data_IF_330942557598
#
_entry.id   IF_330942557598
#
_cell.length_a   1.000
_cell.length_b   1.000
_cell.length_c   1.000
_cell.angle_alpha   90.00
_cell.angle_beta   90.00
_cell.angle_gamma   90.00
#
_symmetry.space_group_name_H-M   'P 1'
#
loop_
_entity.id
_entity.type
_entity.pdbx_description
1 polymer ?
#
# COMPACT_ATOMS: atom_id res chain seq x y z
N UNK A 1 4.03 -25.59 -13.61
CA UNK A 1 5.17 -24.20 -14.41
C UNK A 1 4.76 -23.37 -13.35
N UNK A 2 6.05 -22.93 -12.57
CA UNK A 2 6.28 -22.11 -11.78
C UNK A 2 6.33 -20.43 -12.43
N UNK A 3 5.40 -19.80 -12.95
CA UNK A 3 5.63 -18.52 -14.13
C UNK A 3 5.65 -17.51 -13.09
N UNK A 4 6.94 -17.18 -12.84
CA UNK A 4 7.39 -15.98 -12.11
C UNK A 4 7.14 -14.87 -12.67
N UNK A 5 6.08 -14.26 -12.79
CA UNK A 5 5.37 -13.44 -13.42
C UNK A 5 5.46 -11.91 -12.59
N UNK A 6 5.87 -11.21 -13.01
CA UNK A 6 5.82 -9.96 -12.01
C UNK A 6 5.84 -8.63 -13.04
N UNK A 7 5.50 -7.00 -12.44
CA UNK A 7 4.50 -6.26 -13.20
C UNK A 7 4.56 -6.00 -14.79
N UNK A 8 6.32 -6.43 -15.25
CA UNK A 8 6.44 -5.81 -16.33
C UNK A 8 5.74 -7.03 -17.21
N UNK A 9 5.99 -8.11 -17.26
CA UNK A 9 5.18 -9.14 -17.72
C UNK A 9 3.36 -8.80 -17.45
N UNK A 10 3.08 -8.87 -16.32
CA UNK A 10 1.31 -8.37 -16.41
C UNK A 10 1.35 -7.50 -17.46
N UNK A 11 1.94 -6.49 -17.30
CA UNK A 11 1.55 -5.04 -18.38
C UNK A 11 1.65 -5.66 -19.66
N UNK A 12 2.90 -5.99 -20.33
CA UNK A 12 3.35 -7.15 -21.46
C UNK A 12 2.08 -7.85 -21.72
N UNK A 13 1.17 -8.72 -20.96
CA UNK A 13 -0.11 -9.32 -21.25
C UNK A 13 -1.04 -8.63 -21.57
N UNK A 14 -1.58 -7.47 -20.58
CA UNK A 14 -2.46 -6.60 -20.73
C UNK A 14 -2.38 -5.69 -22.15
N UNK A 15 -1.20 -5.19 -22.49
CA UNK A 15 -0.95 -4.70 -23.87
C UNK A 15 -1.47 -5.78 -25.05
N UNK A 16 -0.65 -6.77 -25.12
CA UNK A 16 -1.41 -8.14 -25.98
C UNK A 16 -2.61 -8.21 -25.78
N UNK A 17 -3.82 -8.33 -25.01
CA UNK A 17 -5.10 -8.22 -25.06
C UNK A 17 -5.54 -7.24 -25.61
N UNK A 18 -5.05 -5.82 -24.74
CA UNK A 18 -5.72 -4.82 -25.44
C UNK A 18 -5.86 -4.73 -27.27
N UNK A 19 -4.67 -4.93 -27.91
CA UNK A 19 -4.66 -5.16 -29.03
C UNK A 19 -5.10 -5.99 -29.72
N UNK A 20 -5.32 -7.51 -29.58
CA UNK A 20 -6.04 -8.75 -29.94
C UNK A 20 -7.82 -7.98 -29.68
N UNK A 21 -7.91 -7.54 -28.53
CA UNK A 21 -9.06 -7.18 -28.47
C UNK A 21 -10.10 -5.93 -29.59
N UNK A 22 -8.71 -5.13 -30.18
CA UNK A 22 -9.20 -3.95 -30.81
C UNK A 22 -8.74 -4.74 -32.35
N UNK A 23 -8.06 -5.82 -33.06
CA UNK A 23 -8.55 -6.52 -34.08
C UNK A 23 -9.67 -7.48 -34.00
N UNK A 24 -9.75 -8.45 -32.99
CA UNK A 24 -10.95 -8.43 -33.27
C UNK A 24 -12.20 -7.45 -33.09
N UNK A 25 -12.42 -6.63 -32.54
CA UNK A 25 -13.13 -5.60 -32.83
C UNK A 25 -13.40 -5.35 -34.20
N UNK A 26 -12.39 -5.68 -35.37
CA UNK A 26 -11.68 -4.78 -36.52
C UNK A 26 -11.67 -3.49 -36.63
N UNK A 27 -11.00 -3.06 -35.28
CA UNK A 27 -10.73 -1.71 -35.57
C UNK A 27 -9.32 -1.50 -36.66
N UNK A 28 -9.73 -0.38 -37.37
CA UNK A 28 -8.57 0.26 -38.34
C UNK A 28 -7.33 0.74 -37.21
N UNK A 29 -6.16 0.16 -38.28
CA UNK A 29 -4.96 0.72 -37.64
C UNK A 29 -4.79 2.15 -37.36
N UNK A 30 -5.81 3.36 -37.91
CA UNK A 30 -5.55 4.39 -37.58
C UNK A 30 -6.47 4.30 -36.11
N UNK A 31 -7.92 3.95 -36.00
CA UNK A 31 -8.84 3.99 -34.84
C UNK A 31 -7.64 3.05 -33.70
N UNK A 32 -7.37 2.59 -34.15
CA UNK A 32 -6.21 1.35 -32.58
C UNK A 32 -5.23 2.66 -32.59
N UNK A 33 -4.57 3.03 -33.02
CA UNK A 33 -3.44 3.89 -32.45
C UNK A 33 -4.49 5.75 -32.13
N UNK A 34 -5.05 5.81 -32.16
CA UNK A 34 -5.84 6.94 -31.69
C UNK A 34 -6.52 6.74 -30.82
N UNK A 35 -7.16 4.81 -30.27
CA UNK A 35 -6.94 4.93 -28.93
C UNK A 35 -5.98 4.60 -27.82
N UNK A 36 -4.94 4.21 -28.38
CA UNK A 36 -3.73 4.21 -27.96
C UNK A 36 -3.20 5.05 -26.94
N UNK A 37 -3.21 6.77 -27.88
CA UNK A 37 -2.68 7.60 -27.99
C UNK A 37 -3.96 8.43 -26.98
N UNK A 38 -4.90 8.21 -26.91
CA UNK A 38 -5.82 8.61 -25.88
C UNK A 38 -5.86 8.01 -24.56
N UNK A 39 -5.79 7.00 -24.40
CA UNK A 39 -5.30 6.20 -23.02
C UNK A 39 -4.17 6.39 -22.14
N UNK A 40 -3.13 6.64 -23.19
CA UNK A 40 -1.67 6.68 -22.65
C UNK A 40 -1.80 8.27 -22.25
N UNK A 41 -2.64 9.55 -22.78
CA UNK A 41 -2.60 10.48 -22.07
C UNK A 41 -3.34 10.54 -20.89
N UNK A 42 -4.52 9.56 -21.07
CA UNK A 42 -5.29 9.68 -20.00
C UNK A 42 -4.50 9.16 -18.89
N UNK A 43 -3.80 8.08 -18.66
CA UNK A 43 -2.33 7.50 -18.08
C UNK A 43 -1.46 8.85 -17.04
N UNK A 44 -1.20 9.31 -18.19
CA UNK A 44 -0.25 10.05 -18.16
C UNK A 44 0.02 10.79 -16.79
N UNK A 45 -1.28 11.69 -16.07
CA UNK A 45 -0.67 12.52 -14.73
C UNK A 45 -0.53 11.54 -13.41
N UNK A 46 -1.07 9.89 -13.75
CA UNK A 46 -1.16 8.98 -12.78
C UNK A 46 0.30 8.47 -12.84
N UNK A 47 0.67 8.23 -13.78
CA UNK A 47 1.84 7.77 -14.20
C UNK A 47 3.44 8.75 -13.85
N UNK A 48 2.67 10.43 -14.04
CA UNK A 48 3.49 11.08 -13.14
C UNK A 48 3.60 11.08 -11.73
N UNK A 49 2.43 10.84 -11.33
CA UNK A 49 2.61 11.08 -9.46
C UNK A 49 3.12 9.57 -9.43
N UNK A 50 2.94 8.36 -9.80
CA UNK A 50 3.97 7.15 -9.17
C UNK A 50 5.30 7.47 -9.70
N UNK A 51 5.98 7.93 -10.64
CA UNK A 51 7.02 8.98 -10.18
C UNK A 51 7.69 9.82 -9.17
N UNK A 52 6.62 10.67 -9.17
CA UNK A 52 7.02 11.53 -7.84
C UNK A 52 7.22 10.15 -6.49
N UNK A 53 6.01 10.03 -6.33
CA UNK A 53 6.08 8.75 -5.21
C UNK A 53 7.26 7.54 -5.02
N UNK A 54 8.01 7.30 -6.18
CA UNK A 54 8.98 6.61 -6.39
C UNK A 54 10.03 7.52 -6.24
N UNK A 55 10.09 8.88 -6.62
CA UNK A 55 11.44 9.30 -5.97
C UNK A 55 11.50 9.89 -4.14
N UNK A 56 10.03 10.05 -3.96
CA UNK A 56 10.05 10.31 -2.45
C UNK A 56 11.06 8.53 -1.37
N UNK A 57 10.22 8.08 -2.31
CA UNK A 57 10.97 6.33 -1.28
C UNK A 57 11.95 6.49 -1.41
N UNK A 58 12.83 6.30 -3.08
CA UNK A 58 14.36 6.90 -3.28
C UNK A 58 15.02 7.47 -2.05
N UNK A 59 14.57 8.68 -1.84
CA UNK A 59 15.19 10.06 -1.11
C UNK A 59 15.26 9.47 0.40
N UNK A 60 13.98 8.84 0.90
CA UNK A 60 13.80 8.31 2.02
C UNK A 60 15.03 7.24 2.82
N UNK A 61 14.97 5.94 1.44
CA UNK A 61 15.97 4.99 1.16
C UNK A 61 17.30 5.74 1.74
N UNK A 62 17.60 6.07 0.42
CA UNK A 62 19.48 7.06 0.76
C UNK A 62 19.54 7.72 2.25
N UNK A 63 18.88 8.12 2.89
CA UNK A 63 18.40 9.07 3.88
C UNK A 63 18.73 8.29 5.55
N UNK A 64 18.11 6.82 5.08
CA UNK A 64 18.04 5.68 5.84
C UNK A 64 17.16 6.22 6.97
N UNK A 65 16.42 7.13 6.37
CA UNK A 65 14.93 8.30 7.30
C UNK A 65 13.75 7.33 7.77
N UNK A 66 13.72 6.10 6.89
CA UNK A 66 12.44 4.69 7.64
C UNK A 66 13.05 3.78 8.82
N UNK A 67 14.30 3.42 8.74
CA UNK A 67 15.16 2.67 9.65
C UNK A 67 14.88 3.80 10.97
N UNK A 68 15.42 5.36 10.78
CA UNK A 68 15.42 6.38 12.49
C UNK A 68 14.14 6.13 12.83
N UNK A 69 12.88 6.29 11.51
CA UNK A 69 11.75 6.55 11.96
C UNK A 69 10.90 5.20 13.08
N UNK A 70 11.09 3.47 12.38
CA UNK A 70 10.79 2.61 12.97
C UNK A 70 11.70 2.04 14.45
N UNK A 71 12.85 2.78 14.51
CA UNK A 71 13.53 2.88 15.87
C UNK A 71 12.83 3.70 16.88
N UNK A 72 12.43 4.76 16.53
CA UNK A 72 12.07 5.83 17.64
C UNK A 72 10.30 5.70 17.83
N UNK A 73 9.97 4.29 16.92
CA UNK A 73 8.41 4.02 17.09
C UNK A 73 8.26 2.82 17.90
N UNK A 74 9.47 1.89 17.71
CA UNK A 74 9.93 1.29 19.09
C UNK A 74 9.88 1.59 20.09
N UNK A 75 10.80 2.44 20.57
CA UNK A 75 11.58 3.09 21.71
C UNK A 75 9.88 3.71 22.39
N UNK A 76 8.86 4.39 21.73
CA UNK A 76 7.65 4.54 22.31
C UNK A 76 6.76 3.62 22.31
N UNK A 77 6.87 2.64 22.39
CA UNK A 77 5.87 1.23 22.23
C UNK A 77 6.35 0.10 23.27
N UNK A 78 7.74 0.19 23.70
CA UNK A 78 8.11 -0.77 24.87
C UNK A 78 7.44 -0.84 26.03
N UNK A 79 6.83 0.55 26.37
CA UNK A 79 6.17 0.45 27.27
C UNK A 79 5.31 0.49 27.86
N UNK A 80 4.15 -0.42 26.22
CA UNK A 80 2.72 -0.21 26.13
C UNK A 80 2.52 -1.59 26.82
N UNK A 81 0.80 -1.62 27.15
CA UNK A 81 0.26 -3.01 27.53
C UNK A 81 0.00 -3.66 26.03
N UNK A 82 0.02 -5.10 26.37
CA UNK A 82 0.08 -6.14 25.30
C UNK A 82 -0.89 -5.55 23.94
N UNK A 83 -2.31 -5.64 24.54
CA UNK A 83 -3.21 -4.93 23.57
C UNK A 83 -3.31 -3.41 22.87
N UNK A 84 -2.15 -2.80 24.24
CA UNK A 84 -2.43 -1.33 23.11
C UNK A 84 -0.95 -1.11 22.70
N UNK A 85 -0.15 -1.82 22.94
CA UNK A 85 0.97 -2.46 21.79
C UNK A 85 0.45 -2.85 20.36
N UNK A 86 0.40 -4.15 20.17
CA UNK A 86 -0.37 -4.22 19.07
C UNK A 86 -1.50 -3.15 17.91
N UNK A 87 -2.68 -2.45 19.06
CA UNK A 87 -3.10 -1.55 18.13
C UNK A 87 -1.85 -0.31 17.88
N UNK A 88 -0.63 -0.02 18.60
CA UNK A 88 0.31 1.40 18.41
C UNK A 88 0.87 0.90 17.48
N UNK A 89 1.32 -0.41 17.09
CA UNK A 89 2.20 -1.21 16.21
C UNK A 89 1.29 -1.11 14.87
N UNK A 90 0.12 -1.55 14.95
CA UNK A 90 -0.64 -0.90 13.19
C UNK A 90 -0.75 0.72 13.10
N UNK A 91 -1.45 1.75 14.22
CA UNK A 91 -1.26 3.33 13.83
C UNK A 91 0.16 3.54 13.53
N UNK A 92 1.35 2.89 13.90
CA UNK A 92 2.76 3.30 13.71
C UNK A 92 3.17 3.12 12.22
N UNK A 93 2.37 1.66 12.24
CA UNK A 93 2.76 1.54 10.41
C UNK A 93 1.75 2.37 9.45
N UNK A 94 0.84 2.63 9.70
CA UNK A 94 -0.05 3.71 9.15
C UNK A 94 0.77 4.90 8.97
N UNK A 95 0.93 5.54 9.83
CA UNK A 95 2.00 6.42 10.02
C UNK A 95 3.19 6.75 9.36
N UNK A 96 4.25 5.21 8.99
CA UNK A 96 5.03 5.50 8.32
C UNK A 96 4.52 5.18 6.78
N UNK A 97 3.61 4.36 6.21
CA UNK A 97 3.23 4.25 5.02
C UNK A 97 3.12 5.38 4.25
N UNK A 98 2.58 6.73 4.97
CA UNK A 98 2.48 8.14 4.56
C UNK A 98 3.78 8.24 3.70
N UNK A 99 5.05 7.54 3.88
CA UNK A 99 6.16 8.11 3.99
C UNK A 99 7.06 6.67 2.49
N UNK A 100 6.72 5.97 3.23
CA UNK A 100 7.28 4.35 2.24
C UNK A 100 5.86 3.90 1.92
N UNK A 101 4.87 4.34 0.81
CA UNK A 101 3.82 4.40 0.43
C UNK A 101 4.29 2.47 -0.54
N UNK A 102 4.55 2.03 -0.16
CA UNK A 102 5.04 0.20 -0.93
C UNK A 102 5.01 -0.79 0.35
N UNK A 103 3.84 -1.58 0.37
CA UNK A 103 4.12 -2.34 1.00
C UNK A 103 4.94 -3.36 1.39
N UNK A 104 5.78 -3.61 0.14
CA UNK A 104 6.88 -4.46 0.24
C UNK A 104 8.01 -3.35 0.74
N UNK A 105 8.06 -2.21 0.44
CA UNK A 105 9.46 -1.29 0.99
C UNK A 105 9.33 -1.24 2.44
N UNK A 106 8.14 -0.92 2.94
CA UNK A 106 7.75 -0.58 4.41
C UNK A 106 8.45 -1.90 4.91
N UNK A 107 7.51 -3.57 4.49
CA UNK A 107 7.92 -4.45 5.37
C UNK A 107 9.52 -4.35 5.72
N UNK A 108 10.47 -4.53 4.72
CA UNK A 108 11.49 -4.61 4.69
C UNK A 108 12.32 -3.38 5.35
N UNK A 109 12.04 -2.21 5.38
CA UNK A 109 12.04 -1.65 6.74
C UNK A 109 11.70 -1.54 8.29
N UNK A 110 10.82 -2.23 8.05
CA UNK A 110 9.95 -2.07 9.23
C UNK A 110 10.13 -3.61 9.94
N UNK A 111 9.56 -4.78 9.44
CA UNK A 111 9.75 -5.81 9.79
C UNK A 111 11.15 -6.05 10.86
N UNK A 112 11.90 -6.17 10.52
CA UNK A 112 13.03 -6.06 11.10
C UNK A 112 13.34 -5.59 12.90
N UNK A 113 12.92 -4.67 12.97
CA UNK A 113 12.77 -4.29 14.15
C UNK A 113 11.52 -4.39 14.88
N UNK A 114 10.23 -4.41 14.42
CA UNK A 114 8.92 -4.66 14.41
C UNK A 114 8.93 -6.32 15.22
N UNK A 115 9.23 -7.02 14.31
CA UNK A 115 8.96 -8.30 14.99
C UNK A 115 10.23 -9.01 16.11
N UNK A 116 11.23 -8.39 16.39
CA UNK A 116 11.88 -8.33 17.58
C UNK A 116 11.18 -8.24 18.70
N UNK A 117 10.42 -6.48 18.56
CA UNK A 117 10.20 -6.15 19.04
C UNK A 117 8.36 -6.51 19.94
N UNK A 118 7.79 -7.10 18.92
CA UNK A 118 6.77 -7.71 19.35
C UNK A 118 6.62 -9.12 19.79
N UNK A 119 7.98 -9.79 19.82
CA UNK A 119 8.14 -10.68 20.61
C UNK A 119 8.71 -10.23 22.07
N UNK A 120 9.45 -9.41 22.25
CA UNK A 120 9.77 -8.97 23.67
C UNK A 120 8.59 -8.10 24.48
N UNK A 121 7.83 -7.68 24.10
CA UNK A 121 6.58 -7.38 23.93
C UNK A 121 5.40 -8.76 24.69
N UNK A 122 5.76 -9.61 24.45
CA UNK A 122 4.82 -10.96 24.35
C UNK A 122 4.14 -11.34 23.30
N UNK A 123 4.05 -10.62 22.10
CA UNK A 123 3.42 -10.86 21.12
C UNK A 123 4.03 -11.95 19.94
N UNK A 124 2.87 -12.39 19.26
CA UNK A 124 3.76 -13.42 18.47
C UNK A 124 3.88 -12.82 17.30
N UNK A 125 4.83 -13.57 16.39
CA UNK A 125 5.14 -12.73 14.69
C UNK A 125 3.90 -12.83 13.86
N UNK A 126 2.74 -13.49 14.02
CA UNK A 126 1.69 -13.67 13.08
C UNK A 126 0.79 -12.06 13.68
N UNK A 127 1.10 -12.05 14.80
CA UNK A 127 0.52 -10.64 15.69
C UNK A 127 0.65 -9.45 14.84
N UNK A 128 2.04 -9.82 14.90
CA UNK A 128 3.29 -8.55 14.66
C UNK A 128 2.81 -8.36 12.91
N UNK A 129 2.49 -9.67 12.51
CA UNK A 129 2.47 -8.85 10.81
C UNK A 129 0.96 -8.67 10.32
N UNK A 130 0.00 -9.43 11.26
CA UNK A 130 -1.06 -8.67 11.12
C UNK A 130 -1.47 -6.69 11.67
N UNK A 131 -0.65 -6.57 12.48
CA UNK A 131 -1.42 -5.10 13.00
C UNK A 131 -0.29 -4.14 12.08
N UNK A 132 1.24 -5.07 11.59
CA UNK A 132 1.52 -4.39 9.68
C UNK A 132 0.55 -4.43 9.16
N UNK A 133 -0.39 -5.48 8.49
CA UNK A 133 -1.00 -5.18 7.12
C UNK A 133 -2.29 -4.40 7.49
N UNK A 134 -2.69 -4.45 8.78
CA UNK A 134 -3.75 -3.57 9.14
C UNK A 134 -3.35 -2.28 8.33
N UNK A 135 -2.02 -1.65 9.17
CA UNK A 135 -1.60 0.22 8.87
C UNK A 135 -1.47 0.03 7.97
N UNK A 136 -0.70 -1.24 6.87
CA UNK A 136 -0.28 -0.69 5.81
C UNK A 136 -1.34 -0.74 4.76
N UNK A 137 -2.24 -2.05 4.57
CA UNK A 137 -2.77 -1.91 3.92
C UNK A 137 -4.06 -0.79 3.60
N UNK A 138 -5.03 -0.77 5.20
CA UNK A 138 -5.52 -0.02 4.96
C UNK A 138 -5.41 1.42 4.85
N UNK A 139 -4.89 2.09 5.66
CA UNK A 139 -4.15 3.45 4.92
C UNK A 139 -4.03 3.72 3.09
N UNK A 140 -3.56 2.76 2.82
CA UNK A 140 -3.32 3.29 1.33
C UNK A 140 -4.79 3.56 0.61
N UNK A 141 -5.83 3.20 1.52
CA UNK A 141 -6.93 3.73 0.95
C UNK A 141 -7.27 5.65 0.72
N UNK A 142 -6.52 5.86 1.66
CA UNK A 142 -6.57 7.41 1.51
C UNK A 142 -5.06 8.17 1.45
N UNK A 143 -4.18 7.13 1.31
CA UNK A 143 -2.71 7.83 1.11
C UNK A 143 -2.77 8.77 0.00
N UNK A 144 -2.26 9.66 -0.13
CA UNK A 144 -2.01 10.79 -1.15
C UNK A 144 -1.12 10.82 -1.30
N UNK A 145 0.12 9.95 -1.56
CA UNK A 145 1.84 9.83 -1.54
C UNK A 145 1.32 8.25 -2.64
N UNK A 146 0.19 7.70 -2.73
CA UNK A 146 0.18 6.42 -3.20
C UNK A 146 -0.01 6.53 -5.05
N UNK A 147 0.99 6.56 -5.62
CA UNK A 147 0.93 6.61 -7.28
C UNK A 147 -0.38 5.62 -7.60
N UNK A 148 -0.20 4.42 -7.40
CA UNK A 148 -1.52 3.49 -7.57
C UNK A 148 -2.75 4.24 -7.31
N UNK A 149 -3.21 4.33 -5.99
CA UNK A 149 -4.13 4.79 -5.93
C UNK A 149 -4.70 6.59 -7.02
N UNK A 150 -3.67 7.36 -6.86
CA UNK A 150 -3.84 8.49 -7.79
C UNK A 150 -4.04 8.16 -8.69
N UNK A 151 -3.81 6.82 -9.83
CA UNK A 151 -3.21 6.93 -10.75
C UNK A 151 -5.31 6.35 -11.18
N UNK A 152 -5.53 5.23 -10.60
CA UNK A 152 -6.82 5.04 -10.78
C UNK A 152 -7.88 5.67 -10.41
N UNK A 153 -8.16 7.08 -9.74
CA UNK A 153 -8.68 7.96 -9.78
C UNK A 153 -8.56 9.17 -10.74
N UNK A 154 -7.36 9.24 -11.23
CA UNK A 154 -7.50 10.23 -12.48
C UNK A 154 -7.57 9.74 -13.38
N UNK A 155 -8.00 8.07 -14.11
CA UNK A 155 -7.78 7.84 -14.96
C UNK A 155 -9.96 7.66 -14.81
N UNK A 156 -10.97 7.17 -13.58
CA UNK A 156 -11.63 7.63 -13.20
C UNK A 156 -12.33 8.69 -13.07
N UNK A 157 -11.43 10.01 -13.46
CA UNK A 157 -11.85 11.62 -13.23
C UNK A 157 -12.24 11.79 -12.04
N UNK A 158 -12.20 11.05 -11.04
CA UNK A 158 -12.43 11.39 -9.67
C UNK A 158 -11.54 12.11 -8.80
N UNK A 159 -11.73 13.25 -8.15
CA UNK A 159 -11.29 13.60 -7.50
C UNK A 159 -10.68 13.35 -6.11
N UNK A 160 -9.70 13.17 -5.54
CA UNK A 160 -9.07 12.73 -4.64
C UNK A 160 -9.78 13.16 -3.34
N UNK A 161 -10.59 14.79 -2.60
CA UNK A 161 -11.00 15.44 -1.99
C UNK A 161 -12.87 14.38 -1.52
N UNK A 162 -13.02 14.08 -3.18
CA UNK A 162 -14.67 13.55 -3.15
C UNK A 162 -14.40 11.57 -2.92
N UNK A 163 -13.16 11.33 -3.26
CA UNK A 163 -12.59 10.11 -2.76
C UNK A 163 -12.81 9.81 -1.20
N UNK A 164 -12.29 10.57 -0.58
CA UNK A 164 -11.49 10.29 0.91
C UNK A 164 -13.22 10.74 1.81
N UNK A 165 -14.31 11.75 1.16
CA UNK A 165 -15.66 11.52 1.60
C UNK A 165 -15.98 10.21 1.54
N UNK A 166 -16.01 9.26 0.75
CA UNK A 166 -16.76 8.53 -0.07
C UNK A 166 -16.16 7.77 1.25
N UNK A 167 -14.54 6.72 1.06
CA UNK A 167 -14.20 5.81 1.75
C UNK A 167 -14.41 6.25 2.79
N UNK A 168 -14.28 7.37 3.56
CA UNK A 168 -13.85 7.40 4.97
C UNK A 168 -14.58 6.78 6.13
N UNK A 169 -15.98 6.92 5.83
CA UNK A 169 -16.74 5.79 6.74
C UNK A 169 -16.72 4.39 6.83
N UNK A 170 -16.47 4.06 5.04
CA UNK A 170 -15.84 2.66 5.45
C UNK A 170 -14.53 2.29 6.28
N UNK A 171 -13.96 3.11 5.64
CA UNK A 171 -12.17 3.09 6.09
C UNK A 171 -12.38 2.79 7.63
N UNK A 172 -13.57 3.78 8.29
CA UNK A 172 -13.58 3.86 9.53
C UNK A 172 -14.43 2.09 10.08
N UNK A 173 -15.51 1.68 9.61
CA UNK A 173 -16.03 0.80 9.79
C UNK A 173 -15.01 -0.85 9.43
N UNK A 174 -14.53 -0.29 8.99
CA UNK A 174 -13.48 -1.63 8.32
C UNK A 174 -11.88 -1.61 9.37
N UNK A 175 -11.23 -0.43 9.80
CA UNK A 175 -10.39 -0.15 11.09
C UNK A 175 -11.02 -1.03 12.48
N UNK A 176 -12.85 -0.30 12.69
CA UNK A 176 -12.94 -0.86 13.91
C UNK A 176 -12.87 -2.09 13.69
N UNK A 177 -13.35 -3.04 12.80
CA UNK A 177 -13.69 -4.88 12.68
C UNK A 177 -12.10 -5.64 12.39
N UNK A 178 -11.06 -4.77 12.08
CA UNK A 178 -9.58 -5.01 12.11
C UNK A 178 -9.15 -4.60 13.46
N UNK A 179 -9.24 -3.74 13.91
CA UNK A 179 -8.75 -4.03 15.69
C UNK A 179 -9.84 -5.06 16.27
N UNK A 180 -10.37 -4.89 15.88
CA UNK A 180 -11.51 -6.00 16.98
C UNK A 180 -10.74 -7.18 16.83
N UNK A 181 -10.42 -7.35 15.61
CA UNK A 181 -9.88 -9.00 14.95
C UNK A 181 -8.39 -8.91 15.48
N UNK A 182 -7.60 -7.48 15.98
CA UNK A 182 -6.54 -7.53 16.36
C UNK A 182 -6.27 -8.03 17.77
N UNK A 183 -7.42 -7.26 18.40
CA UNK A 183 -7.28 -7.69 19.78
C UNK A 183 -7.94 -9.32 20.65
N UNK A 184 -8.77 -9.58 19.44
CA UNK A 184 -9.12 -11.23 19.32
C UNK A 184 -7.56 -12.25 19.21
N UNK A 185 -6.97 -11.62 17.71
CA UNK A 185 -5.94 -12.31 17.76
C UNK A 185 -4.69 -12.35 19.26
N UNK A 186 -4.62 -11.47 19.69
CA UNK A 186 -4.44 -11.44 20.94
C UNK A 186 -4.50 -12.14 22.05
N UNK A 187 -5.96 -11.69 22.27
CA UNK A 187 -6.48 -12.59 23.13
C UNK A 187 -6.62 -14.14 23.45
N UNK A 188 -6.04 -14.36 22.10
CA UNK A 188 -5.97 -16.08 21.73
C UNK A 188 -4.84 -16.36 21.19
N UNK A 189 -3.88 -15.61 21.42
CA UNK A 189 -2.57 -15.75 21.24
C UNK A 189 -2.08 -16.60 19.77
N UNK A 190 -2.39 -15.80 18.85
CA UNK A 190 -2.72 -16.25 17.74
C UNK A 190 -1.17 -16.59 16.85
N UNK A 191 -1.13 -18.32 16.24
CA UNK A 191 -0.04 -18.03 15.53
C UNK A 191 0.40 -18.97 14.37
#
# INVERSE_FOLDING_TARGET
FNLHWYINELSAVFLIIALLCGLVSKMTATTMSETVLKAVAQAAPGAFMVGFATSIKVLMEMGNIGDTISYQLSVLLQDLPLYASAISMSISQTVINFFIPSGSGQALATLPVMLPLGESLGLTRQITILAFQIGDGLSNLVNPTLGGLIAMLSMCRVPIDRWIRFIFPVLISVLCVAFLALIVAVATNYS
#
